data_IF_064484353236
#
_entry.id   IF_064484353236
#
_cell.length_a   1.000
_cell.length_b   1.000
_cell.length_c   1.000
_cell.angle_alpha   90.00
_cell.angle_beta   90.00
_cell.angle_gamma   90.00
#
_symmetry.space_group_name_H-M   'P 1'
#
loop_
_entity.id
_entity.type
_entity.pdbx_description
1 polymer ?
#
# COMPACT_ATOMS: atom_id res chain seq x y z
N UNK A 1 -23.25 28.73 -19.69
CA UNK A 1 -22.71 27.44 -19.74
C UNK A 1 -22.48 26.56 -18.60
N UNK A 2 -23.18 25.92 -17.98
CA UNK A 2 -22.96 25.23 -16.61
C UNK A 2 -21.54 24.36 -17.08
N UNK A 3 -20.53 24.89 -16.89
CA UNK A 3 -19.17 24.20 -16.71
C UNK A 3 -19.27 22.52 -16.35
N UNK A 4 -18.68 21.71 -16.90
CA UNK A 4 -18.79 19.94 -16.64
C UNK A 4 -17.76 20.23 -14.72
N UNK A 5 -18.45 19.88 -14.09
CA UNK A 5 -18.06 19.35 -13.32
C UNK A 5 -17.26 18.66 -13.14
N UNK A 6 -15.69 18.29 -12.65
CA UNK A 6 -14.82 17.04 -12.61
C UNK A 6 -14.40 16.92 -11.52
N UNK A 7 -14.02 15.65 -11.53
CA UNK A 7 -12.89 15.15 -9.96
C UNK A 7 -11.63 14.43 -10.49
N UNK A 8 -10.49 15.00 -9.94
CA UNK A 8 -9.14 14.34 -9.85
C UNK A 8 -8.75 13.21 -9.27
N UNK A 9 -8.85 12.15 -9.35
CA UNK A 9 -8.38 11.52 -8.23
C UNK A 9 -6.27 10.38 -9.03
N UNK A 10 -5.91 10.68 -7.78
CA UNK A 10 -4.46 10.29 -7.93
C UNK A 10 -3.83 9.46 -7.08
N UNK A 11 -3.38 8.01 -7.37
CA UNK A 11 -2.74 6.88 -6.83
C UNK A 11 -1.48 7.08 -7.32
N UNK A 12 -0.36 7.71 -6.51
CA UNK A 12 0.98 7.60 -6.71
C UNK A 12 1.95 7.19 -5.44
N UNK A 13 2.51 6.03 -6.26
CA UNK A 13 3.85 5.18 -5.17
C UNK A 13 4.75 5.25 -5.90
N UNK A 14 6.01 4.45 -5.29
CA UNK A 14 7.30 4.61 -5.68
C UNK A 14 7.81 4.01 -6.99
N UNK A 15 7.29 3.31 -7.92
CA UNK A 15 7.61 3.04 -9.18
C UNK A 15 6.57 3.59 -10.48
N UNK A 16 4.76 3.93 -10.06
CA UNK A 16 4.18 4.08 -10.60
C UNK A 16 2.74 5.18 -10.10
N UNK A 17 2.21 5.85 -10.56
CA UNK A 17 1.00 6.80 -10.40
C UNK A 17 0.28 6.87 -11.83
N UNK A 18 -1.29 6.23 -11.10
CA UNK A 18 -2.67 6.13 -11.50
C UNK A 18 -3.15 7.57 -11.41
N UNK A 19 -3.80 8.18 -12.46
CA UNK A 19 -4.13 9.58 -12.54
C UNK A 19 -5.79 9.21 -13.47
N UNK A 20 -7.01 9.54 -12.44
CA UNK A 20 -7.85 9.76 -13.46
C UNK A 20 -8.98 10.96 -13.27
N UNK A 21 -9.41 11.30 -14.30
CA UNK A 21 -10.34 12.19 -14.64
C UNK A 21 -11.76 11.90 -14.74
N UNK A 22 -12.57 11.99 -13.63
CA UNK A 22 -14.07 11.59 -13.97
C UNK A 22 -15.02 12.79 -13.56
N UNK A 23 -16.02 12.21 -13.75
CA UNK A 23 -17.57 13.25 -13.41
C UNK A 23 -17.68 12.81 -11.72
N UNK A 24 -18.71 13.88 -11.36
CA UNK A 24 -19.24 13.97 -9.73
C UNK A 24 -19.96 12.31 -9.27
N UNK A 25 -20.42 11.72 -10.73
CA UNK A 25 -20.89 10.28 -10.02
C UNK A 25 -20.10 9.50 -10.18
N UNK A 26 -18.40 9.78 -10.26
CA UNK A 26 -17.55 8.51 -10.34
C UNK A 26 -17.21 7.67 -11.92
N UNK A 27 -17.95 8.45 -12.65
CA UNK A 27 -17.75 7.99 -14.02
C UNK A 27 -16.31 8.43 -14.77
N UNK A 28 -15.70 6.87 -15.15
CA UNK A 28 -14.17 7.41 -15.76
C UNK A 28 -14.57 8.19 -17.02
N UNK A 29 -13.95 9.36 -17.39
CA UNK A 29 -13.95 9.88 -18.58
C UNK A 29 -12.06 9.90 -19.18
N UNK A 30 -11.25 10.00 -18.39
CA UNK A 30 -10.17 10.18 -18.96
C UNK A 30 -8.89 9.13 -17.94
N UNK A 31 -8.08 8.32 -18.31
CA UNK A 31 -7.36 8.33 -17.35
C UNK A 31 -5.53 7.80 -17.87
N UNK A 32 -4.44 7.97 -17.10
CA UNK A 32 -3.35 7.62 -17.44
C UNK A 32 -2.46 7.09 -16.19
N UNK A 33 -1.50 6.48 -16.85
CA UNK A 33 -0.31 6.22 -16.21
C UNK A 33 1.13 6.52 -16.24
N UNK A 34 1.79 6.68 -15.52
CA UNK A 34 3.08 7.78 -15.67
C UNK A 34 3.87 6.94 -14.70
N UNK A 35 5.04 7.51 -14.17
CA UNK A 35 5.93 7.22 -12.95
C UNK A 35 5.60 7.66 -11.91
N UNK A 36 6.47 6.91 -10.84
CA UNK A 36 6.08 7.15 -9.32
C UNK A 36 6.47 8.30 -8.96
N UNK A 37 5.48 8.93 -8.29
CA UNK A 37 5.54 9.88 -7.39
C UNK A 37 5.67 9.94 -6.15
N UNK A 38 6.71 9.18 -5.23
CA UNK A 38 6.79 9.32 -3.89
C UNK A 38 8.17 10.76 -3.98
N UNK A 39 7.95 11.26 -2.94
CA UNK A 39 8.53 12.70 -2.86
C UNK A 39 10.12 12.48 -2.27
N UNK A 40 10.17 11.65 -1.42
CA UNK A 40 10.73 11.10 -0.80
C UNK A 40 12.04 10.30 -2.13
N UNK A 41 11.59 9.98 -2.98
CA UNK A 41 12.53 9.29 -4.16
C UNK A 41 13.06 10.08 -5.15
N UNK A 42 12.13 11.14 -5.54
CA UNK A 42 12.24 11.99 -6.58
C UNK A 42 12.17 13.26 -6.44
N UNK A 43 11.78 14.26 -5.14
CA UNK A 43 11.47 15.14 -5.21
C UNK A 43 9.73 15.55 -5.44
N UNK A 44 9.62 16.87 -4.61
CA UNK A 44 8.77 17.53 -4.59
C UNK A 44 7.87 17.91 -6.19
N UNK A 45 9.76 18.48 -6.26
CA UNK A 45 9.15 19.85 -7.89
C UNK A 45 9.07 18.43 -8.79
N UNK A 46 10.14 17.50 -9.29
CA UNK A 46 9.53 16.38 -10.19
C UNK A 46 8.11 15.50 -9.57
N UNK A 47 7.23 15.41 -8.64
CA UNK A 47 6.29 15.04 -8.36
C UNK A 47 5.37 15.64 -8.95
N UNK A 48 5.19 17.39 -8.88
CA UNK A 48 4.04 18.16 -8.85
C UNK A 48 4.14 18.26 -11.02
N UNK A 49 5.40 18.77 -11.49
CA UNK A 49 5.94 18.49 -13.09
C UNK A 49 5.09 17.15 -13.27
N UNK A 50 5.38 15.56 -12.78
CA UNK A 50 4.84 14.68 -13.37
C UNK A 50 3.31 14.89 -13.37
N UNK A 51 2.81 15.32 -12.05
CA UNK A 51 1.09 15.29 -12.17
C UNK A 51 0.54 16.33 -13.26
N UNK A 52 1.07 17.43 -13.01
CA UNK A 52 0.74 18.67 -14.16
C UNK A 52 0.84 18.01 -15.86
N UNK A 53 1.90 17.47 -15.81
CA UNK A 53 1.70 16.65 -17.51
C UNK A 53 0.32 16.08 -17.41
N UNK A 54 0.68 14.67 -17.21
CA UNK A 54 -0.76 13.58 -17.06
C UNK A 54 -1.91 14.36 -16.48
N UNK A 55 -2.34 15.74 -15.66
CA UNK A 55 -3.26 16.41 -15.81
C UNK A 55 -3.78 16.76 -17.12
N UNK A 56 -2.76 17.98 -17.96
CA UNK A 56 -3.22 18.30 -18.94
C UNK A 56 -3.37 17.58 -19.93
N UNK A 57 -2.51 16.61 -20.31
CA UNK A 57 -3.21 15.16 -20.95
C UNK A 57 -4.33 14.99 -20.87
N UNK A 58 -4.76 14.49 -19.81
CA UNK A 58 -6.35 13.95 -19.19
C UNK A 58 -7.30 15.05 -19.52
N UNK A 59 -6.85 16.36 -19.51
CA UNK A 59 -8.09 17.79 -19.59
C UNK A 59 -7.93 17.94 -21.09
N UNK A 60 -7.04 17.70 -21.69
CA UNK A 60 -7.14 17.66 -23.29
C UNK A 60 -7.56 16.68 -23.81
N UNK A 61 -7.84 15.54 -23.54
CA UNK A 61 -8.12 14.62 -24.06
C UNK A 61 -10.32 14.53 -23.98
N UNK A 62 -10.31 14.97 -23.17
CA UNK A 62 -11.87 15.45 -22.42
C UNK A 62 -12.44 16.88 -23.17
N UNK A 63 -11.81 18.01 -23.47
CA UNK A 63 -11.57 19.43 -23.91
C UNK A 63 -12.03 20.43 -22.60
N UNK A 64 -11.77 19.52 -21.58
CA UNK A 64 -12.09 20.30 -20.36
C UNK A 64 -10.74 21.44 -19.79
N UNK A 65 -10.74 22.21 -18.87
CA UNK A 65 -9.92 23.42 -18.41
C UNK A 65 -9.53 22.54 -16.85
N UNK A 66 -8.53 23.27 -16.81
CA UNK A 66 -8.07 23.49 -15.06
C UNK A 66 -9.44 23.76 -14.03
N UNK A 67 -9.88 24.94 -14.44
CA UNK A 67 -11.39 25.51 -13.83
C UNK A 67 -12.81 24.86 -13.61
N UNK A 68 -12.30 23.69 -14.41
CA UNK A 68 -13.79 22.64 -14.61
C UNK A 68 -13.34 21.86 -13.22
N UNK A 69 -12.47 21.23 -12.91
CA UNK A 69 -12.06 20.32 -11.36
C UNK A 69 -12.20 21.08 -10.67
N UNK A 70 -13.37 20.44 -10.19
CA UNK A 70 -14.10 20.86 -8.73
C UNK A 70 -13.18 20.56 -7.30
N UNK A 71 -12.76 19.46 -7.87
CA UNK A 71 -11.80 18.76 -6.27
C UNK A 71 -10.67 17.61 -6.65
N UNK A 72 -9.76 17.91 -6.11
CA UNK A 72 -8.56 16.73 -6.50
C UNK A 72 -8.17 15.86 -5.38
N UNK A 73 -8.22 14.71 -5.20
CA UNK A 73 -7.51 13.78 -4.09
C UNK A 73 -6.24 13.34 -4.50
N UNK A 74 -5.24 13.73 -4.07
CA UNK A 74 -3.64 13.02 -4.06
C UNK A 74 -3.74 11.93 -3.17
N UNK A 75 -3.17 10.57 -3.54
CA UNK A 75 -2.75 9.78 -2.44
C UNK A 75 -1.77 9.56 -2.57
N UNK A 76 -0.62 9.39 -2.01
CA UNK A 76 0.85 9.46 -2.48
C UNK A 76 1.60 8.84 -1.29
N UNK A 77 2.44 7.98 -1.51
CA UNK A 77 3.37 7.34 -0.86
C UNK A 77 4.51 7.89 -0.29
N UNK A 78 4.90 8.20 1.19
CA UNK A 78 5.44 8.69 1.56
C UNK A 78 5.03 10.48 2.01
N UNK A 79 3.65 10.08 2.00
CA UNK A 79 3.49 11.40 3.02
C UNK A 79 2.68 10.22 4.15
N UNK A 80 4.10 10.37 5.11
CA UNK A 80 4.27 9.68 6.58
C UNK A 80 3.81 10.44 7.50
N UNK A 81 4.08 11.69 7.51
CA UNK A 81 4.13 12.78 8.68
C UNK A 81 3.45 13.99 8.10
N UNK A 82 2.73 14.84 9.02
CA UNK A 82 2.00 15.82 8.91
C UNK A 82 2.55 16.74 8.14
N UNK A 83 3.85 16.89 8.32
CA UNK A 83 5.07 17.70 7.69
C UNK A 83 5.28 17.40 6.15
N UNK A 84 4.83 16.41 5.59
CA UNK A 84 4.89 16.06 4.64
C UNK A 84 3.46 16.68 3.87
N UNK A 85 2.72 16.02 4.20
CA UNK A 85 1.17 17.06 3.87
C UNK A 85 0.98 17.90 3.53
N UNK A 86 1.46 19.01 4.58
CA UNK A 86 1.74 20.42 4.23
C UNK A 86 2.32 20.78 3.31
N UNK A 87 3.65 19.98 3.25
CA UNK A 87 4.66 20.66 2.46
C UNK A 87 4.17 20.16 0.91
N UNK A 88 3.45 18.94 0.47
CA UNK A 88 2.90 18.36 -0.69
C UNK A 88 1.93 19.17 -0.98
N UNK A 89 0.83 19.73 0.05
CA UNK A 89 -0.15 20.71 -0.36
C UNK A 89 0.60 21.70 -0.83
N UNK A 90 1.45 22.40 -0.30
CA UNK A 90 1.96 23.77 -0.66
C UNK A 90 2.44 23.43 -2.01
N UNK A 91 2.98 22.17 -2.61
CA UNK A 91 3.85 22.17 -3.47
C UNK A 91 3.33 21.94 -4.93
N UNK A 92 1.86 21.12 -4.28
CA UNK A 92 0.79 20.44 -5.42
C UNK A 92 -0.19 21.50 -6.09
N UNK A 93 -0.36 23.09 -4.93
CA UNK A 93 -0.93 24.12 -6.04
C UNK A 93 -0.31 24.33 -7.35
N UNK A 94 0.83 24.21 -7.58
CA UNK A 94 1.96 24.71 -8.70
C UNK A 94 1.26 23.65 -9.60
N UNK A 95 0.56 22.38 -9.79
CA UNK A 95 -0.74 21.75 -10.65
C UNK A 95 -1.77 23.04 -11.03
N UNK A 96 -1.98 23.82 -10.34
CA UNK A 96 -2.84 24.72 -10.78
C UNK A 96 -4.29 24.79 -11.06
N UNK A 97 -4.93 23.84 -10.60
CA UNK A 97 -6.47 23.23 -10.47
C UNK A 97 -7.32 24.42 -9.08
N UNK A 98 -7.90 24.63 -9.81
CA UNK A 98 -9.20 25.77 -9.29
C UNK A 98 -9.72 25.55 -8.21
N UNK A 99 -9.68 23.89 -8.00
CA UNK A 99 -11.14 23.35 -7.41
C UNK A 99 -10.31 23.14 -5.25
N UNK A 100 -10.75 22.90 -5.22
CA UNK A 100 -10.32 22.02 -3.44
C UNK A 100 -9.33 20.88 -3.82
N UNK A 101 -8.81 20.87 -2.90
CA UNK A 101 -7.54 19.78 -2.55
C UNK A 101 -7.48 18.58 -1.56
N UNK A 102 -7.61 17.76 -1.61
CA UNK A 102 -7.13 16.51 -0.64
C UNK A 102 -5.99 16.18 -1.21
N UNK A 103 -5.32 16.08 0.07
CA UNK A 103 -3.78 15.05 0.33
C UNK A 103 -3.45 14.36 1.51
N UNK A 104 -3.67 12.80 1.02
CA UNK A 104 -3.65 12.09 1.67
C UNK A 104 -2.53 10.66 1.58
N UNK A 105 -2.32 9.67 3.15
CA UNK A 105 -1.65 8.72 2.33
C UNK A 105 -2.16 7.61 1.39
N UNK A 106 -1.21 7.34 0.44
CA UNK A 106 -2.06 6.15 -0.53
C UNK A 106 -2.98 4.75 -0.09
N UNK A 107 -2.52 4.75 1.44
CA UNK A 107 -3.26 3.61 2.34
C UNK A 107 -4.52 4.23 2.05
N UNK A 108 -4.81 5.86 2.78
CA UNK A 108 -6.02 6.10 2.59
C UNK A 108 -7.18 5.93 1.41
N UNK A 109 -6.18 5.85 0.54
CA UNK A 109 -6.91 5.69 -1.30
C UNK A 109 -7.23 4.53 -1.52
N UNK A 110 -6.44 3.22 -1.27
CA UNK A 110 -6.61 1.99 -0.85
C UNK A 110 -8.07 1.60 0.44
N UNK A 111 -7.80 2.28 1.53
CA UNK A 111 -8.94 1.77 1.97
C UNK A 111 -10.23 2.28 1.20
N UNK A 112 -10.43 3.80 0.97
CA UNK A 112 -11.62 4.44 0.59
C UNK A 112 -12.27 3.50 -0.82
N UNK A 113 -10.96 2.93 -1.59
CA UNK A 113 -10.97 2.06 -2.92
C UNK A 113 -12.00 0.90 -2.91
N UNK A 114 -11.69 -0.02 -1.60
CA UNK A 114 -12.27 -1.65 -0.88
C UNK A 114 -13.65 -0.78 -0.24
N UNK A 115 -13.63 0.30 0.45
CA UNK A 115 -14.72 0.09 1.51
C UNK A 115 -15.96 0.66 0.61
N UNK A 116 -17.48 0.32 1.39
CA UNK A 116 -18.19 0.27 0.94
C UNK A 116 -19.12 2.07 1.90
N UNK A 117 -18.24 2.15 2.52
CA UNK A 117 -18.46 3.20 3.69
C UNK A 117 -17.10 3.92 3.97
N UNK A 118 -17.09 5.78 3.83
CA UNK A 118 -16.61 6.69 4.28
C UNK A 118 -15.19 6.26 5.54
N UNK A 119 -15.90 5.02 6.52
CA UNK A 119 -14.54 4.62 7.11
C UNK A 119 -14.74 3.09 7.44
N UNK A 120 -13.54 2.32 7.93
CA UNK A 120 -12.99 1.26 7.79
C UNK A 120 -11.39 1.09 8.06
N UNK A 121 -11.56 -0.04 7.36
CA UNK A 121 -9.28 -0.54 7.78
C UNK A 121 -8.84 -0.60 6.56
N UNK A 122 -7.50 -0.34 6.48
CA UNK A 122 -6.97 -1.21 5.63
C UNK A 122 -5.48 -1.84 5.95
N UNK A 123 -5.25 -3.10 5.54
CA UNK A 123 -3.92 -4.10 5.72
C UNK A 123 -2.98 -3.80 4.24
N UNK A 124 -2.42 -2.84 4.22
CA UNK A 124 -1.71 -3.37 2.66
C UNK A 124 -0.16 -3.48 2.70
N UNK A 125 -0.42 -4.78 2.12
CA UNK A 125 1.50 -5.90 2.40
C UNK A 125 1.54 -5.98 1.02
N UNK A 126 2.42 -5.30 0.38
CA UNK A 126 3.92 -4.97 -0.78
C UNK A 126 4.82 -5.23 -0.61
N UNK A 127 5.96 -4.59 -1.10
CA UNK A 127 7.08 -4.62 -1.19
C UNK A 127 7.27 -4.12 0.18
N UNK A 128 6.64 -2.74 0.76
CA UNK A 128 6.33 -2.26 2.01
C UNK A 128 4.88 -2.76 2.82
N UNK A 129 4.62 -2.16 3.81
CA UNK A 129 3.58 -2.50 4.60
C UNK A 129 2.95 -0.93 5.25
N UNK A 130 1.56 -1.22 5.04
CA UNK A 130 0.82 -0.32 6.17
C UNK A 130 -0.43 -0.92 6.64
N UNK A 131 -0.79 -0.42 7.71
CA UNK A 131 -2.48 -1.06 8.36
C UNK A 131 -2.47 0.97 8.57
N UNK A 132 -3.66 1.04 8.22
CA UNK A 132 -4.31 2.32 8.16
C UNK A 132 -6.11 2.50 8.59
N UNK A 133 -6.83 3.43 9.38
CA UNK A 133 -8.15 3.13 9.43
C UNK A 133 -8.63 4.35 9.46
N UNK A 134 -9.72 4.81 9.34
CA UNK A 134 -10.47 5.86 10.08
C UNK A 134 -12.29 5.55 10.46
N UNK A 135 -11.94 6.20 11.74
CA UNK A 135 -13.62 5.69 12.47
C UNK A 135 -14.60 6.38 11.98
N UNK A 136 -15.80 5.93 12.83
CA UNK A 136 -17.04 6.54 12.35
C UNK A 136 -17.19 8.16 13.02
N UNK A 137 -16.13 8.69 13.52
CA UNK A 137 -15.62 10.26 13.83
C UNK A 137 -14.69 10.66 13.00
N UNK A 138 -14.89 10.08 11.88
CA UNK A 138 -13.39 10.50 11.23
C UNK A 138 -11.70 10.51 12.03
N UNK A 139 -11.79 10.27 12.96
CA UNK A 139 -10.83 10.11 13.58
C UNK A 139 -9.78 8.81 12.74
N UNK A 140 -8.67 8.98 12.56
CA UNK A 140 -7.14 8.88 11.75
C UNK A 140 -6.58 8.13 12.66
N UNK A 141 -6.14 6.86 12.51
CA UNK A 141 -4.71 6.27 12.45
C UNK A 141 -4.17 5.10 11.83
N UNK A 142 -2.78 5.17 11.93
CA UNK A 142 -2.03 4.48 11.03
C UNK A 142 -0.80 3.98 11.39
N UNK A 143 0.01 2.62 11.09
CA UNK A 143 0.95 2.25 11.83
C UNK A 143 2.44 3.25 11.06
N UNK A 144 3.38 3.59 11.80
CA UNK A 144 4.07 3.95 10.68
C UNK A 144 5.02 3.81 9.19
N UNK A 145 4.93 2.19 9.21
CA UNK A 145 5.45 2.86 7.59
C UNK A 145 6.95 2.41 7.07
N UNK A 146 7.52 2.79 8.70
CA UNK A 146 9.39 2.89 8.31
C UNK A 146 10.31 2.03 7.92
N UNK A 147 9.41 0.68 7.79
CA UNK A 147 10.35 -0.42 8.45
C UNK A 147 11.42 -0.80 9.62
N UNK A 148 11.00 0.16 10.50
CA UNK A 148 11.89 0.18 11.78
C UNK A 148 11.06 -0.49 12.62
N UNK A 149 10.84 -1.61 13.39
CA UNK A 149 10.43 -2.02 14.51
C UNK A 149 8.98 -2.44 14.26
N UNK A 150 8.86 -2.88 12.75
CA UNK A 150 7.48 -2.71 12.58
C UNK A 150 7.74 -4.31 11.46
N UNK A 151 7.42 -5.36 10.59
CA UNK A 151 7.09 -5.88 9.89
C UNK A 151 6.90 -5.37 8.47
N UNK A 152 7.52 -5.14 7.50
CA UNK A 152 7.81 -4.99 6.38
C UNK A 152 6.96 -5.83 5.33
N UNK A 153 6.47 -6.06 4.13
CA UNK A 153 6.00 -6.35 3.23
C UNK A 153 7.07 -7.72 2.99
N UNK A 154 7.16 -8.26 1.68
CA UNK A 154 8.00 -8.43 0.70
C UNK A 154 9.39 -9.02 1.07
N UNK A 155 9.80 -8.07 1.78
CA UNK A 155 11.43 -7.34 2.53
C UNK A 155 11.62 -8.53 3.47
N UNK A 156 10.12 -8.25 4.73
CA UNK A 156 10.67 -9.40 5.64
C UNK A 156 9.92 -10.86 5.32
N UNK A 157 9.53 -10.84 4.18
CA UNK A 157 10.01 -12.34 3.62
C UNK A 157 10.52 -13.46 3.49
N UNK A 158 11.96 -12.40 2.36
CA UNK A 158 12.99 -12.58 1.92
C UNK A 158 14.37 -12.41 2.99
N UNK A 159 14.37 -12.12 4.19
CA UNK A 159 14.70 -10.83 5.16
C UNK A 159 15.02 -12.46 5.77
N UNK A 160 12.95 -12.87 6.88
CA UNK A 160 13.30 -14.13 7.64
C UNK A 160 13.51 -15.20 6.53
N UNK A 161 13.40 -15.30 5.48
CA UNK A 161 13.50 -17.11 5.19
C UNK A 161 14.88 -16.82 4.39
N UNK A 162 15.74 -15.94 4.44
CA UNK A 162 17.51 -15.73 4.87
C UNK A 162 18.00 -16.35 6.39
N UNK A 163 16.84 -15.73 6.77
CA UNK A 163 17.50 -15.75 8.65
C UNK A 163 17.24 -17.57 8.62
N UNK A 164 16.16 -17.93 8.31
CA UNK A 164 16.24 -19.47 7.97
C UNK A 164 17.26 -20.25 7.53
N UNK A 165 17.61 -20.02 6.29
CA UNK A 165 18.82 -20.35 5.54
C UNK A 165 19.91 -20.66 6.45
N UNK A 166 20.31 -19.21 6.94
CA UNK A 166 21.46 -19.29 8.26
C UNK A 166 21.33 -19.95 9.38
N UNK A 167 20.18 -20.10 9.69
CA UNK A 167 19.65 -20.84 10.87
C UNK A 167 19.83 -22.34 10.66
N UNK A 168 19.46 -23.08 9.56
CA UNK A 168 19.48 -24.29 8.91
C UNK A 168 21.14 -24.62 9.15
N UNK A 169 22.21 -24.16 8.46
CA UNK A 169 23.56 -23.94 7.98
C UNK A 169 24.13 -23.64 9.23
N UNK A 170 23.61 -23.09 10.47
CA UNK A 170 24.24 -22.93 11.52
C UNK A 170 24.30 -24.15 12.64
N UNK A 171 22.93 -25.08 12.47
CA UNK A 171 22.56 -25.77 13.19
C UNK A 171 21.96 -25.36 14.61
N UNK A 172 21.16 -24.30 14.12
CA UNK A 172 20.58 -23.38 15.39
C UNK A 172 18.94 -23.63 15.16
N UNK A 173 18.51 -24.11 13.96
CA UNK A 173 17.25 -24.37 13.38
C UNK A 173 17.45 -25.52 12.81
N UNK A 174 16.47 -26.07 12.07
CA UNK A 174 15.81 -26.81 11.33
C UNK A 174 16.38 -26.92 9.94
N UNK A 175 16.52 -28.05 9.00
CA UNK A 175 16.88 -27.96 7.48
C UNK A 175 15.61 -27.25 6.66
N UNK A 176 15.68 -27.07 6.06
CA UNK A 176 14.35 -25.75 5.26
C UNK A 176 15.10 -26.13 3.20
N UNK A 177 14.10 -26.51 2.59
CA UNK A 177 14.47 -26.25 1.50
C UNK A 177 14.34 -24.53 0.74
N UNK A 178 14.13 -23.95 1.63
CA UNK A 178 14.67 -22.85 1.09
C UNK A 178 15.99 -22.60 1.14
N UNK A 179 17.12 -23.29 1.51
CA UNK A 179 18.25 -23.45 1.07
C UNK A 179 18.81 -23.48 -0.19
N UNK A 180 18.36 -24.66 -0.65
CA UNK A 180 18.23 -25.15 -2.18
C UNK A 180 17.62 -23.78 -3.18
N UNK A 181 16.49 -23.44 -2.68
CA UNK A 181 15.97 -22.79 -3.45
C UNK A 181 16.81 -21.13 -3.43
N UNK A 182 16.99 -20.56 -2.17
CA UNK A 182 17.63 -19.69 -2.55
C UNK A 182 19.21 -19.59 -2.98
N UNK A 183 19.92 -20.78 -2.83
CA UNK A 183 21.11 -21.29 -3.48
C UNK A 183 20.82 -20.77 -4.82
N UNK A 184 20.36 -21.67 -5.87
CA UNK A 184 20.12 -21.70 -7.13
C UNK A 184 19.29 -20.52 -7.47
N UNK A 185 18.88 -19.87 -6.78
CA UNK A 185 17.98 -18.25 -7.56
C UNK A 185 19.07 -17.18 -7.27
N UNK A 186 20.22 -17.35 -6.69
CA UNK A 186 21.17 -16.58 -6.59
C UNK A 186 22.54 -17.31 -7.35
N UNK A 187 22.41 -18.51 -7.93
CA UNK A 187 23.52 -19.00 -9.01
C UNK A 187 24.66 -19.56 -7.96
N UNK A 188 24.31 -19.95 -6.73
CA UNK A 188 25.73 -20.14 -5.71
C UNK A 188 25.64 -21.22 -5.35
N UNK A 189 26.77 -21.88 -4.89
CA UNK A 189 26.86 -23.33 -4.68
C UNK A 189 26.49 -23.64 -2.79
N UNK A 190 26.68 -22.74 -2.49
CA UNK A 190 27.12 -22.91 -0.63
C UNK A 190 26.58 -21.54 0.08
N UNK A 191 26.07 -21.93 1.18
CA UNK A 191 25.50 -20.77 1.81
C UNK A 191 26.23 -20.30 2.37
N UNK A 192 27.95 -20.80 2.94
CA UNK A 192 29.07 -18.97 2.78
C UNK A 192 29.21 -17.99 1.85
N UNK A 193 29.10 -19.00 0.40
CA UNK A 193 29.25 -18.28 -0.66
C UNK A 193 28.22 -16.74 -1.04
N UNK A 194 26.69 -17.44 -0.91
CA UNK A 194 26.20 -16.90 -0.95
C UNK A 194 25.87 -15.12 -0.19
N UNK A 195 26.23 -15.81 1.18
CA UNK A 195 25.89 -14.63 2.12
C UNK A 195 27.24 -13.83 1.60
N UNK A 196 28.44 -14.30 1.53
CA UNK A 196 29.65 -13.46 1.02
C UNK A 196 29.03 -12.48 -0.08
N UNK A 197 28.32 -12.86 -0.64
CA UNK A 197 28.25 -12.54 -2.26
C UNK A 197 27.61 -11.01 -2.19
N UNK A 198 26.06 -11.82 -0.83
CA UNK A 198 24.95 -10.08 -0.45
C UNK A 198 25.42 -9.24 0.50
N UNK A 199 26.75 -9.77 1.47
CA UNK A 199 27.67 -8.87 1.68
C UNK A 199 28.65 -7.96 1.25
N UNK A 200 28.91 -8.17 0.23
CA UNK A 200 30.11 -7.61 -0.74
C UNK A 200 29.12 -7.05 -1.80
N UNK A 201 28.05 -6.78 -2.08
CA UNK A 201 27.07 -6.39 -2.97
C UNK A 201 27.15 -7.05 -4.04
N UNK A 202 27.50 -8.03 -4.60
CA UNK A 202 27.99 -9.12 -5.48
C UNK A 202 26.82 -9.90 -5.70
N UNK A 203 25.62 -9.94 -5.05
CA UNK A 203 24.18 -10.47 -5.15
C UNK A 203 23.63 -9.33 -4.51
N UNK A 204 21.93 -8.75 -5.21
CA UNK A 204 21.10 -8.16 -4.52
C UNK A 204 19.93 -9.02 -4.27
N UNK A 205 19.64 -8.81 -2.98
CA UNK A 205 18.35 -9.12 -2.58
C UNK A 205 17.44 -8.17 -2.48
N UNK A 206 16.19 -7.96 -2.77
CA UNK A 206 14.85 -7.31 -2.96
C UNK A 206 13.35 -8.12 -2.96
N UNK A 207 12.57 -7.27 -2.53
CA UNK A 207 11.30 -7.79 -2.49
C UNK A 207 10.67 -8.78 -3.65
N UNK A 208 11.58 -8.44 -4.92
CA UNK A 208 11.04 -9.29 -5.83
C UNK A 208 11.46 -11.00 -5.80
N UNK A 209 12.15 -11.18 -5.00
CA UNK A 209 12.61 -12.48 -4.39
C UNK A 209 11.67 -13.50 -3.18
N UNK A 210 10.90 -12.47 -2.94
CA UNK A 210 9.39 -12.85 -1.79
C UNK A 210 8.59 -14.40 -2.27
N UNK A 211 8.52 -14.25 -3.76
CA UNK A 211 7.95 -15.85 -4.46
C UNK A 211 8.64 -17.14 -3.67
N UNK A 212 10.23 -16.73 -3.61
CA UNK A 212 10.83 -17.78 -3.12
C UNK A 212 10.53 -18.70 -1.66
N UNK A 213 9.99 -18.02 -1.41
CA UNK A 213 9.53 -18.30 0.32
C UNK A 213 7.77 -19.51 -0.28
N UNK A 214 7.12 -18.56 -1.44
CA UNK A 214 5.68 -19.17 -1.67
C UNK A 214 6.37 -20.69 -1.95
N UNK A 215 7.16 -20.84 -3.23
CA UNK A 215 7.98 -22.22 -3.61
C UNK A 215 8.51 -23.09 -2.73
N UNK A 216 8.88 -22.73 -1.63
CA UNK A 216 9.10 -23.51 -0.60
C UNK A 216 7.81 -24.42 -0.09
N UNK A 217 7.26 -23.31 0.23
CA UNK A 217 5.77 -23.77 1.25
C UNK A 217 4.83 -24.96 0.16
N UNK A 218 5.19 -23.97 -1.14
CA UNK A 218 4.33 -25.54 -2.62
C UNK A 218 5.23 -26.66 -1.95
N UNK A 219 6.64 -26.61 -1.88
CA UNK A 219 7.29 -27.80 -1.87
C UNK A 219 6.98 -28.89 -0.45
N UNK A 220 5.58 -27.84 0.04
CA UNK A 220 5.85 -28.92 2.02
C UNK A 220 6.66 -28.66 2.82
N UNK A 221 7.43 -27.26 2.77
CA UNK A 221 8.56 -27.07 3.75
C UNK A 221 7.85 -26.36 5.02
N UNK A 222 8.01 -26.96 5.72
CA UNK A 222 6.98 -26.54 7.33
C UNK A 222 8.16 -24.99 8.03
N UNK A 223 9.19 -25.16 7.52
CA UNK A 223 10.08 -23.94 8.38
C UNK A 223 9.48 -22.36 7.55
N UNK A 224 9.29 -23.05 5.93
CA UNK A 224 8.89 -21.43 5.20
C UNK A 224 7.62 -21.26 5.35
N UNK A 225 6.84 -22.34 5.62
CA UNK A 225 5.19 -22.18 6.33
C UNK A 225 5.37 -21.71 7.48
N UNK A 226 6.03 -21.47 8.50
CA UNK A 226 6.15 -21.28 9.85
C UNK A 226 6.69 -19.58 9.56
N UNK A 227 7.85 -19.16 8.96
CA UNK A 227 7.92 -17.74 8.73
C UNK A 227 6.65 -16.91 7.61
N UNK A 228 5.98 -17.67 7.28
CA UNK A 228 4.70 -16.89 6.56
C UNK A 228 3.63 -16.73 7.36
N UNK A 229 3.32 -18.07 8.50
CA UNK A 229 2.28 -17.72 8.97
C UNK A 229 2.94 -16.50 10.19
N UNK A 230 4.26 -17.04 10.73
CA UNK A 230 4.37 -15.78 11.80
C UNK A 230 4.37 -14.06 11.22
N UNK A 231 4.93 -14.40 9.63
CA UNK A 231 4.65 -12.61 9.49
C UNK A 231 3.41 -12.55 9.10
N UNK A 232 2.40 -13.53 8.62
CA UNK A 232 0.79 -13.02 8.88
C UNK A 232 0.62 -12.72 10.04
N UNK A 233 0.69 -13.17 11.47
CA UNK A 233 0.33 -12.98 12.41
C UNK A 233 0.70 -11.68 12.92
N UNK A 234 1.63 -10.83 12.69
CA UNK A 234 2.54 -9.75 12.96
C UNK A 234 1.78 -8.76 12.32
N UNK A 235 1.69 -9.28 10.84
CA UNK A 235 -0.06 -8.05 10.37
C UNK A 235 -1.11 -7.80 10.82
N UNK A 236 -1.56 -8.97 11.53
CA UNK A 236 -2.75 -8.78 12.09
C UNK A 236 -2.69 -8.94 13.08
N UNK A 237 -1.15 -8.40 13.80
CA UNK A 237 -1.57 -8.07 15.47
C UNK A 237 -1.59 -6.41 14.96
N UNK A 238 -0.55 -5.80 14.23
CA UNK A 238 -0.92 -4.79 13.60
C UNK A 238 -3.14 -3.82 13.12
N UNK A 239 -3.07 -4.67 12.58
CA UNK A 239 -4.56 -4.13 12.57
C UNK A 239 -5.28 -4.44 13.56
N UNK A 240 -5.34 -5.30 14.57
CA UNK A 240 -5.46 -5.26 16.17
C UNK A 240 -5.16 -4.00 17.26
N UNK A 241 -4.33 -3.53 16.90
CA UNK A 241 -3.36 -2.74 17.29
C UNK A 241 -4.14 -1.08 16.70
N UNK A 242 -3.98 -0.63 15.59
CA UNK A 242 -5.22 0.20 15.06
C UNK A 242 -6.39 0.12 15.66
N UNK A 243 -7.29 -1.14 15.15
CA UNK A 243 -8.47 -0.69 15.34
C UNK A 243 -8.60 -0.77 16.97
N UNK A 244 -7.69 -0.88 18.34
CA UNK A 244 -8.19 -0.76 19.69
C UNK A 244 -7.55 1.27 19.36
N UNK A 245 -6.80 1.42 18.90
CA UNK A 245 -6.58 2.67 18.80
C UNK A 245 -7.73 3.70 18.32
N UNK A 246 -8.26 3.52 17.48
CA UNK A 246 -9.94 3.68 16.59
C UNK A 246 -10.75 3.84 17.46
N UNK A 247 -10.61 2.78 18.76
CA UNK A 247 -11.98 2.13 19.07
C UNK A 247 -13.12 1.17 18.28
N UNK A 248 -12.28 0.58 17.55
CA UNK A 248 -13.07 -0.02 16.83
C UNK A 248 -12.99 -1.35 16.72
N UNK A 249 -12.57 -2.35 17.64
CA UNK A 249 -11.68 -3.51 17.99
C UNK A 249 -13.16 -4.51 17.56
N UNK A 250 -14.14 -4.17 18.69
CA UNK A 250 -15.53 -4.51 19.05
C UNK A 250 -16.45 -4.51 17.89
N UNK A 251 -16.36 -3.69 16.48
CA UNK A 251 -17.27 -2.71 15.87
C UNK A 251 -17.32 -4.11 14.66
N UNK A 252 -18.32 -3.93 13.83
CA UNK A 252 -18.61 -4.42 12.65
C UNK A 252 -17.61 -2.65 11.60
N UNK A 253 -16.69 -3.47 10.47
CA UNK A 253 -15.68 -2.56 9.64
C UNK A 253 -15.33 -3.62 8.92
N UNK A 254 -15.07 -2.82 7.70
CA UNK A 254 -14.64 -3.31 6.48
C UNK A 254 -13.26 -3.98 6.83
N UNK A 255 -12.32 -4.67 6.55
CA UNK A 255 -10.71 -4.83 6.25
C UNK A 255 -10.45 -4.70 5.29
N UNK A 256 -10.13 -3.74 4.93
CA UNK A 256 -9.06 -4.00 3.05
C UNK A 256 -8.00 -4.53 3.01
N UNK A 257 -7.77 -5.92 2.22
CA UNK A 257 -6.52 -6.53 2.11
C UNK A 257 -6.15 -5.98 0.80
N UNK A 258 -5.04 -5.42 0.82
CA UNK A 258 -4.26 -4.20 -0.42
C UNK A 258 -3.25 -4.99 -0.78
N UNK A 259 -2.13 -5.12 -1.47
CA UNK A 259 -0.74 -5.26 -1.91
C UNK A 259 -0.75 -6.69 -2.51
N UNK A 260 0.08 -7.21 -3.30
CA UNK A 260 0.61 -8.33 -4.08
C UNK A 260 0.63 -9.50 -2.87
N UNK A 261 0.97 -9.21 -1.54
CA UNK A 261 1.22 -10.58 -0.99
C UNK A 261 -0.21 -11.04 -0.57
N UNK A 262 -1.45 -9.90 0.35
CA UNK A 262 -2.21 -10.28 0.13
C UNK A 262 -3.25 -10.60 -1.20
N UNK A 263 -3.29 -10.11 -2.44
CA UNK A 263 -3.31 -10.56 -3.51
C UNK A 263 -3.08 -11.91 -4.03
N UNK A 264 -1.74 -12.22 -3.39
CA UNK A 264 -1.42 -13.63 -3.86
C UNK A 264 -2.26 -14.75 -3.34
N UNK A 265 -2.60 -14.81 -2.05
CA UNK A 265 -4.04 -15.27 -0.94
C UNK A 265 -4.02 -16.45 -0.70
N UNK A 266 -2.66 -17.08 -0.49
CA UNK A 266 -2.57 -18.29 -0.16
C UNK A 266 -2.36 -18.20 1.74
N UNK A 267 -1.52 -18.72 2.09
CA UNK A 267 -1.49 -19.29 3.60
C UNK A 267 -0.89 -18.07 4.72
N UNK A 268 -0.53 -17.03 3.63
CA UNK A 268 -0.56 -15.59 4.42
C UNK A 268 -1.75 -15.41 4.78
N UNK A 269 -2.21 -15.50 3.39
CA UNK A 269 -3.80 -14.73 3.90
C UNK A 269 -5.04 -15.35 4.76
N UNK A 270 -4.65 -17.28 4.27
CA UNK A 270 -5.31 -17.66 5.59
C UNK A 270 -5.34 -17.69 6.96
N UNK A 271 -3.78 -17.17 7.44
CA UNK A 271 -3.46 -17.04 8.53
C UNK A 271 -3.80 -15.76 9.06
N UNK A 272 -3.23 -14.83 8.79
CA UNK A 272 -3.93 -13.06 8.78
C UNK A 272 -5.10 -13.12 8.80
N UNK A 273 -6.07 -13.65 8.18
CA UNK A 273 -7.71 -13.59 8.48
C UNK A 273 -8.01 -14.30 9.80
N UNK A 274 -7.66 -15.61 9.98
CA UNK A 274 -7.80 -16.24 11.26
C UNK A 274 -7.10 -14.96 12.48
N UNK A 275 -6.33 -14.97 12.13
CA UNK A 275 -5.65 -14.07 13.82
C UNK A 275 -6.31 -12.84 13.77
N UNK A 276 -6.42 -11.85 13.03
CA UNK A 276 -7.81 -11.04 12.88
C UNK A 276 -8.95 -11.18 13.32
N UNK A 277 -9.42 -12.20 12.98
CA UNK A 277 -10.73 -12.84 13.64
C UNK A 277 -10.16 -12.93 15.20
N UNK A 278 -9.44 -13.37 15.75
CA UNK A 278 -9.64 -12.53 17.27
C UNK A 278 -8.94 -11.39 17.81
N UNK A 279 -8.29 -10.56 16.85
CA UNK A 279 -8.42 -9.12 17.60
C UNK A 279 -9.86 -8.67 16.99
N UNK A 280 -10.49 -8.78 16.15
CA UNK A 280 -11.31 -7.91 15.51
C UNK A 280 -12.85 -9.11 15.39
N UNK A 281 -13.50 -9.73 16.00
CA UNK A 281 -14.87 -10.40 15.67
C UNK A 281 -15.41 -10.17 14.69
N UNK A 282 -15.71 -8.64 14.54
CA UNK A 282 -16.72 -8.64 13.87
C UNK A 282 -16.01 -7.76 12.61
N UNK A 283 -14.77 -7.67 12.55
CA UNK A 283 -14.25 -7.27 11.02
C UNK A 283 -14.29 -8.18 10.17
N UNK A 284 -14.47 -7.73 9.35
CA UNK A 284 -15.12 -8.08 7.22
C UNK A 284 -14.09 -7.97 6.51
N UNK A 285 -12.86 -9.02 6.56
CA UNK A 285 -12.09 -8.84 5.45
C UNK A 285 -12.46 -8.74 3.53
N UNK A 286 -11.91 -7.65 3.10
CA UNK A 286 -12.74 -7.26 2.00
C UNK A 286 -11.34 -7.05 0.92
N UNK A 287 -10.90 -8.41 0.04
CA UNK A 287 -9.50 -7.97 -0.93
C UNK A 287 -9.98 -7.43 -2.22
N UNK A 288 -9.48 -6.59 -1.99
CA UNK A 288 -9.17 -4.80 -2.68
C UNK A 288 -8.56 -5.65 -4.38
N UNK A 289 -9.78 -5.76 -4.75
CA UNK A 289 -10.22 -6.13 -6.74
C UNK A 289 -10.19 -5.17 -8.17
N UNK A 290 -10.39 -3.65 -7.33
CA UNK A 290 -10.56 -2.26 -7.99
C UNK A 290 -9.12 -1.87 -7.98
N UNK A 291 -8.27 -0.93 -9.10
CA UNK A 291 -7.37 -0.06 -8.64
C UNK A 291 -7.84 1.03 -7.83
N UNK A 292 -6.24 0.73 -6.73
CA UNK A 292 -6.87 2.18 -5.63
C UNK A 292 -6.82 3.27 -5.89
N UNK A 293 -6.52 3.89 -7.21
CA UNK A 293 -7.35 5.26 -7.80
C UNK A 293 -8.55 5.35 -7.90
N UNK A 294 -9.22 4.31 -7.78
CA UNK A 294 -11.01 4.30 -7.78
C UNK A 294 -11.08 5.60 -6.36
N UNK A 295 -10.57 4.52 -5.63
CA UNK A 295 -10.89 5.53 -4.16
C UNK A 295 -10.21 6.80 -4.05
N UNK A 296 -9.17 7.38 -4.82
CA UNK A 296 -9.03 8.58 -4.52
C UNK A 296 -10.24 9.52 -5.39
N UNK A 297 -10.88 8.93 -6.59
CA UNK A 297 -11.82 9.70 -7.22
C UNK A 297 -12.94 10.04 -6.08
N UNK A 298 -13.40 8.56 -5.50
CA UNK A 298 -14.25 8.54 -3.99
C UNK A 298 -13.94 9.54 -3.40
N UNK A 299 -12.70 9.66 -2.38
CA UNK A 299 -12.36 10.98 -1.51
C UNK A 299 -12.95 12.51 -1.89
N UNK A 300 -12.62 12.68 -3.51
CA UNK A 300 -12.55 13.51 -4.15
C UNK A 300 -14.23 13.64 -3.95
N UNK A 301 -15.13 13.31 -4.32
CA UNK A 301 -16.06 13.15 -4.46
C UNK A 301 -16.89 13.27 -2.84
N UNK A 302 -16.64 12.49 -2.14
CA UNK A 302 -16.58 12.37 -0.38
C UNK A 302 -16.25 14.17 -0.07
N UNK A 303 -15.64 14.42 -0.36
CA UNK A 303 -14.80 15.94 0.20
C UNK A 303 -16.18 16.99 -0.78
N UNK A 304 -16.34 16.91 -1.64
CA UNK A 304 -17.14 17.78 -2.61
C UNK A 304 -18.69 17.76 -1.51
N UNK A 305 -19.27 16.35 -1.16
CA UNK A 305 -20.29 15.84 -0.35
C UNK A 305 -20.07 16.48 1.34
N UNK A 306 -19.25 16.93 1.76
CA UNK A 306 -18.73 17.65 2.73
C UNK A 306 -18.72 15.89 4.00
N UNK A 307 -18.62 15.04 3.29
CA UNK A 307 -18.93 13.44 3.82
C UNK A 307 -16.90 13.50 4.79
N UNK A 308 -16.16 14.19 3.92
CA UNK A 308 -14.59 14.14 4.71
C UNK A 308 -14.89 14.71 5.54
N UNK A 309 -14.97 13.96 7.41
CA UNK A 309 -14.76 14.72 8.05
C UNK A 309 -13.50 14.05 8.66
N UNK A 310 -12.73 15.37 8.94
CA UNK A 310 -11.12 14.89 9.43
C UNK A 310 -10.21 16.19 8.98
N UNK A 311 -10.44 17.57 9.45
CA UNK A 311 -9.15 18.25 9.50
C UNK A 311 -8.10 17.65 10.65
#
# INVERSE_FOLDING_TARGET
>A
MSGVRLVLGVDGGGTKTDVVLADLHGAVLAACQTSGTNHENVGAERVVATISDAVNGLLGDVGAGRGDVAMAAYGLAGIDWPSDEEMMRAALAGVGLSGGMLVVNDSEVALRAGCTRAWGMVSSVGTGTVTAGVNRDGRRFRTMAVGWGEPSGSWSMVALALEAVAAAHHGTGPATALTGIMLEAFGHHTVPELFEALTRGRAVVGAGHAPLLDLAVDAGDAVALDVLRGLAGRHADMVGGVARHLGMADEEFELVMSGGVHVANGPFGEHFRLRVAQHCPSAQPVLLTVPPVRGAVQLAIDALAGEVVGR
#
